data_IF_846703659299
#
_entry.id   IF_846703659299
#
_cell.length_a   1.000
_cell.length_b   1.000
_cell.length_c   1.000
_cell.angle_alpha   90.00
_cell.angle_beta   90.00
_cell.angle_gamma   90.00
#
_symmetry.space_group_name_H-M   'P 1'
#
loop_
_entity.id
_entity.type
_entity.pdbx_description
1 polymer ?
#
# COMPACT_ATOMS: atom_id res chain seq x y z
N UNK A 1 5.03 23.70 43.93
CA UNK A 1 5.60 22.61 43.07
C UNK A 1 4.74 21.98 41.68
N UNK A 2 4.67 22.39 40.52
CA UNK A 2 4.41 22.27 39.68
C UNK A 2 5.31 21.78 37.85
N UNK A 3 6.44 20.99 38.82
CA UNK A 3 7.55 20.99 37.45
C UNK A 3 6.98 19.25 37.14
N UNK A 4 6.29 18.81 37.61
CA UNK A 4 6.27 17.13 36.87
C UNK A 4 5.28 16.97 35.48
N UNK A 5 4.26 18.39 35.22
CA UNK A 5 3.35 18.14 34.40
C UNK A 5 4.31 18.08 32.62
N UNK A 6 5.65 18.41 32.87
CA UNK A 6 6.27 18.33 31.37
C UNK A 6 6.46 17.10 31.09
N UNK A 7 7.37 16.52 31.99
CA UNK A 7 8.06 15.18 32.07
C UNK A 7 7.32 14.35 32.19
N UNK A 8 5.76 14.05 32.68
CA UNK A 8 4.51 13.22 32.11
C UNK A 8 4.01 13.42 30.73
N UNK A 9 4.45 14.50 30.12
CA UNK A 9 3.73 14.79 28.40
C UNK A 9 5.11 14.26 28.03
N UNK A 10 6.18 14.73 28.58
CA UNK A 10 6.61 13.59 27.21
C UNK A 10 7.42 12.30 27.36
N UNK A 11 7.11 11.54 28.92
CA UNK A 11 6.99 10.97 28.89
C UNK A 11 5.98 9.61 27.93
N UNK A 12 5.24 10.55 27.97
CA UNK A 12 3.72 9.60 26.72
C UNK A 12 4.13 9.91 25.92
N UNK A 13 4.42 10.78 25.14
CA UNK A 13 5.22 11.18 23.84
C UNK A 13 6.04 9.90 23.56
N UNK A 14 7.14 9.28 24.13
CA UNK A 14 7.64 7.87 24.27
C UNK A 14 7.49 6.72 24.12
N UNK A 15 6.05 7.10 25.12
CA UNK A 15 5.49 5.83 24.85
C UNK A 15 4.72 5.21 23.89
N UNK A 16 4.03 6.37 23.06
CA UNK A 16 3.72 6.38 21.56
C UNK A 16 4.31 6.39 20.54
N UNK A 17 5.77 6.93 20.66
CA UNK A 17 6.77 6.66 19.52
C UNK A 17 7.47 5.29 19.56
N UNK A 18 6.81 4.26 19.31
CA UNK A 18 7.38 3.11 18.40
C UNK A 18 7.36 3.02 17.38
N UNK A 19 8.21 2.70 16.94
CA UNK A 19 8.47 1.99 15.30
C UNK A 19 7.77 0.78 15.10
N UNK A 20 6.53 1.12 14.27
CA UNK A 20 6.16 0.16 13.49
C UNK A 20 6.65 0.19 12.54
N UNK A 21 7.34 -1.60 12.84
CA UNK A 21 7.92 -2.43 11.50
C UNK A 21 6.79 -3.67 11.04
N UNK A 22 6.84 -2.95 9.58
CA UNK A 22 6.53 -4.04 8.38
C UNK A 22 6.74 -5.47 8.57
N UNK A 23 5.39 -6.00 8.12
CA UNK A 23 6.47 -7.85 7.88
C UNK A 23 7.09 -7.90 6.33
N UNK A 24 8.23 -8.39 6.54
CA UNK A 24 9.01 -8.72 5.56
C UNK A 24 9.15 -10.49 5.19
N UNK A 25 8.22 -10.62 5.29
CA UNK A 25 7.45 -12.20 4.67
C UNK A 25 8.26 -11.97 3.24
N UNK A 26 9.34 -12.68 2.61
CA UNK A 26 9.46 -12.57 1.11
C UNK A 26 8.83 -13.91 0.39
N UNK A 27 7.82 -14.38 1.35
CA UNK A 27 6.71 -15.42 0.41
C UNK A 27 5.43 -14.87 0.27
N UNK A 28 5.64 -13.34 0.98
CA UNK A 28 3.50 -12.61 0.76
C UNK A 28 4.24 -11.66 -0.37
N UNK A 29 5.18 -11.76 -1.52
CA UNK A 29 5.27 -11.02 -2.38
C UNK A 29 5.09 -11.46 -3.68
N UNK A 30 4.28 -11.13 -4.61
CA UNK A 30 4.48 -11.45 -5.72
C UNK A 30 5.40 -10.12 -6.51
N UNK A 31 6.90 -10.72 -6.96
CA UNK A 31 7.29 -9.78 -7.69
C UNK A 31 7.95 -10.53 -8.98
N UNK A 32 8.28 -9.28 -10.48
CA UNK A 32 8.73 -9.65 -11.53
C UNK A 32 9.78 -9.05 -11.71
N UNK A 33 10.84 -9.54 -13.17
CA UNK A 33 11.60 -8.67 -12.98
C UNK A 33 11.55 -7.97 -14.82
N UNK A 34 10.62 -8.09 -15.37
CA UNK A 34 9.95 -7.67 -16.03
C UNK A 34 8.50 -6.68 -16.51
N UNK A 35 8.42 -5.72 -17.31
CA UNK A 35 6.77 -5.18 -17.02
C UNK A 35 6.03 -6.63 -17.51
N UNK A 36 4.67 -6.45 -17.48
CA UNK A 36 3.82 -6.97 -18.10
C UNK A 36 3.61 -6.79 -19.64
N UNK A 37 3.35 -7.09 -20.67
CA UNK A 37 2.57 -7.50 -21.50
C UNK A 37 1.57 -7.64 -22.42
N UNK A 38 0.75 -8.01 -21.33
CA UNK A 38 -0.71 -8.67 -21.86
C UNK A 38 -1.12 -8.47 -19.99
N UNK A 39 -2.55 -8.55 -20.37
CA UNK A 39 -3.62 -8.11 -19.00
C UNK A 39 -3.12 -9.28 -18.14
N UNK A 40 -2.93 -10.46 -18.29
CA UNK A 40 -3.01 -11.41 -17.48
C UNK A 40 -1.82 -11.47 -16.49
N UNK A 41 -0.73 -10.74 -17.36
CA UNK A 41 0.52 -10.78 -16.32
C UNK A 41 0.83 -9.26 -15.43
N UNK A 42 -0.47 -8.39 -15.71
CA UNK A 42 -0.25 -7.15 -14.69
C UNK A 42 -0.86 -7.90 -13.36
N UNK A 43 -0.55 -6.71 -12.55
CA UNK A 43 -1.07 -7.25 -10.89
C UNK A 43 -1.85 -6.16 -10.66
N UNK A 44 -2.83 -7.17 -10.05
CA UNK A 44 -4.34 -6.44 -9.49
C UNK A 44 -4.40 -5.67 -8.04
N UNK A 45 -4.95 -4.73 -7.90
CA UNK A 45 -4.90 -3.88 -7.08
C UNK A 45 -6.32 -3.20 -6.69
N UNK A 46 -6.92 -3.02 -5.47
CA UNK A 46 -8.47 -2.68 -5.52
C UNK A 46 -8.87 -2.47 -3.66
N UNK A 47 -9.55 -1.95 -3.60
CA UNK A 47 -10.63 -1.85 -2.35
C UNK A 47 -12.17 -2.46 -1.88
N UNK A 48 -11.96 -3.46 -3.42
CA UNK A 48 -13.87 -4.22 -3.59
C UNK A 48 -14.38 -3.01 -4.37
N UNK A 49 -14.60 -1.93 -4.81
CA UNK A 49 -15.02 -1.22 -5.51
C UNK A 49 -14.58 -0.64 -6.82
N UNK A 50 -13.27 -0.19 -6.28
CA UNK A 50 -12.29 0.02 -7.49
C UNK A 50 -11.52 -1.05 -7.76
N UNK A 51 -10.57 -1.49 -8.97
CA UNK A 51 -9.51 -2.18 -9.14
C UNK A 51 -8.69 -1.73 -10.27
N UNK A 52 -7.65 -1.85 -10.13
CA UNK A 52 -6.62 -1.81 -11.58
C UNK A 52 -5.96 -3.25 -10.96
N UNK A 53 -5.29 -2.76 -12.60
CA UNK A 53 -3.97 -3.61 -13.44
C UNK A 53 -2.96 -2.74 -13.73
N UNK A 54 -1.76 -3.05 -12.85
CA UNK A 54 -0.32 -2.35 -13.19
C UNK A 54 0.13 -2.66 -13.69
N UNK A 55 1.24 -2.34 -15.07
CA UNK A 55 1.96 -3.00 -16.09
C UNK A 55 2.97 -3.09 -15.33
N UNK A 56 3.60 -1.58 -15.00
CA UNK A 56 4.69 -1.77 -14.67
C UNK A 56 5.88 -1.38 -15.68
N UNK A 57 5.29 -0.54 -16.53
CA UNK A 57 6.56 -0.39 -17.42
C UNK A 57 7.45 1.09 -17.46
N UNK A 58 8.73 1.35 -16.87
CA UNK A 58 8.76 2.30 -16.41
C UNK A 58 8.96 3.90 -17.63
N UNK A 59 8.97 3.35 -18.40
CA UNK A 59 8.73 4.34 -19.86
C UNK A 59 7.72 4.35 -20.21
N UNK A 60 6.44 3.83 -19.90
CA UNK A 60 5.14 4.14 -20.36
C UNK A 60 4.51 3.10 -19.61
N UNK A 61 4.07 3.66 -18.27
CA UNK A 61 3.00 3.15 -17.47
C UNK A 61 1.57 2.95 -18.03
N UNK A 62 0.93 1.82 -17.82
CA UNK A 62 -0.28 1.43 -18.10
C UNK A 62 -1.01 1.13 -16.87
N UNK A 63 -2.39 1.45 -16.38
CA UNK A 63 -3.30 0.82 -15.63
C UNK A 63 -4.60 1.18 -16.01
N UNK A 64 -5.09 -0.40 -16.04
CA UNK A 64 -6.60 -0.22 -16.39
C UNK A 64 -7.35 -0.83 -15.63
N UNK A 65 -8.40 0.16 -15.72
CA UNK A 65 -9.35 0.59 -14.62
C UNK A 65 -10.34 0.04 -14.62
N UNK A 66 -11.40 -0.77 -13.50
CA UNK A 66 -12.17 -1.08 -13.17
C UNK A 66 -13.21 -0.96 -12.46
N UNK A 67 -13.90 -0.48 -12.00
CA UNK A 67 -15.06 -0.17 -11.25
C UNK A 67 -16.46 -1.31 -11.07
N UNK A 68 -16.28 -1.74 -9.54
CA UNK A 68 -17.30 -2.90 -9.65
C UNK A 68 -18.90 -2.71 -10.38
N UNK A 69 -19.50 -1.10 -10.21
CA UNK A 69 -20.73 -0.96 -11.04
C UNK A 69 -21.00 -0.65 -11.65
N UNK A 70 -20.03 -0.95 -12.92
CA UNK A 70 -19.81 -0.59 -14.34
C UNK A 70 -20.69 -1.97 -15.48
N UNK A 71 -21.95 -1.39 -15.69
CA UNK A 71 -22.13 -2.90 -16.50
C UNK A 71 -23.00 -2.44 -17.34
N UNK A 72 -23.36 -3.06 -18.80
CA UNK A 72 -24.00 -2.96 -19.41
C UNK A 72 -25.52 -3.05 -19.60
N UNK A 73 -25.99 -3.23 -18.56
CA UNK A 73 -27.31 -3.63 -18.82
C UNK A 73 -27.96 -4.92 -19.03
#
# INVERSE_FOLDING_TARGET
MKKSRPVVVLYLFFLISSPAYAQQDPYLKLWYEKPASQWVEALPVGNGRLGAMVYGDPSCETWQLNENTVWAG
#
